data_IF_386457839409
#
_entry.id   IF_386457839409
#
_cell.length_a   1.000
_cell.length_b   1.000
_cell.length_c   1.000
_cell.angle_alpha   90.00
_cell.angle_beta   90.00
_cell.angle_gamma   90.00
#
_symmetry.space_group_name_H-M   'P 1'
#
loop_
_entity.id
_entity.type
_entity.pdbx_description
1 polymer ?
#
# COMPACT_ATOMS: atom_id res chain seq x y z
N UNK A 1 -10.75 -2.78 -3.51
CA UNK A 1 -11.43 -3.35 -2.17
C UNK A 1 -13.07 -3.13 -2.25
N UNK A 2 -13.04 -2.12 -1.54
CA UNK A 2 -14.95 -1.38 -1.36
C UNK A 2 -15.52 -1.61 -2.63
N UNK A 3 -15.08 -1.00 -3.19
CA UNK A 3 -16.07 -1.81 -5.05
C UNK A 3 -16.71 -2.73 -4.85
N UNK A 4 -15.71 -3.66 -4.73
CA UNK A 4 -16.00 -5.19 -4.74
C UNK A 4 -17.44 -5.86 -4.01
N UNK A 5 -17.42 -5.07 -2.73
CA UNK A 5 -18.62 -4.87 -1.88
C UNK A 5 -20.09 -4.78 -2.51
N UNK A 6 -19.90 -3.69 -3.92
CA UNK A 6 -21.46 -4.06 -4.18
C UNK A 6 -22.31 -5.18 -4.87
N UNK A 7 -21.10 -6.01 -5.08
CA UNK A 7 -21.86 -7.48 -5.74
C UNK A 7 -22.11 -8.43 -5.05
N UNK A 8 -23.05 -8.95 -4.91
CA UNK A 8 -24.05 -9.89 -4.16
C UNK A 8 -23.01 -11.38 -3.69
N UNK A 9 -22.27 -11.67 -5.09
CA UNK A 9 -21.52 -12.89 -5.23
C UNK A 9 -20.33 -12.62 -4.09
N UNK A 10 -19.90 -11.69 -4.16
CA UNK A 10 -18.17 -11.30 -3.44
C UNK A 10 -18.83 -11.30 -2.19
N UNK A 11 -19.92 -10.49 -2.19
CA UNK A 11 -19.98 -10.86 -0.23
C UNK A 11 -20.56 -11.86 0.46
N UNK A 12 -20.85 -12.81 -0.38
CA UNK A 12 -21.05 -14.23 -0.50
C UNK A 12 -19.89 -15.25 -0.30
N UNK A 13 -19.20 -15.03 -0.86
CA UNK A 13 -17.37 -15.54 -0.81
C UNK A 13 -16.92 -14.44 0.15
N UNK A 14 -17.45 -13.59 1.05
CA UNK A 14 -16.61 -13.06 1.93
C UNK A 14 -16.87 -13.48 3.53
N UNK A 15 -18.26 -14.14 3.70
CA UNK A 15 -18.24 -14.52 4.66
C UNK A 15 -17.44 -16.18 4.52
N UNK A 16 -16.79 -16.55 4.19
CA UNK A 16 -15.87 -17.82 3.69
C UNK A 16 -14.75 -16.99 4.94
N UNK A 17 -14.73 -18.02 5.77
CA UNK A 17 -13.26 -17.82 7.00
C UNK A 17 -11.70 -17.64 6.24
N UNK A 18 -11.67 -18.44 4.74
CA UNK A 18 -10.80 -18.60 4.35
C UNK A 18 -10.44 -17.40 3.22
N UNK A 19 -11.62 -17.27 2.58
CA UNK A 19 -11.35 -16.08 1.68
C UNK A 19 -11.30 -14.88 2.57
N UNK A 20 -12.19 -14.71 3.72
CA UNK A 20 -12.32 -13.05 4.23
C UNK A 20 -10.34 -13.06 5.35
N UNK A 21 -9.32 -14.71 5.40
CA UNK A 21 -7.95 -14.67 6.23
C UNK A 21 -7.14 -14.43 5.00
N UNK A 22 -7.70 -14.85 3.65
CA UNK A 22 -6.80 -14.57 2.31
C UNK A 22 -6.69 -12.69 2.31
N UNK A 23 -7.88 -12.26 2.10
CA UNK A 23 -7.53 -10.89 1.94
C UNK A 23 -7.27 -9.92 2.58
N UNK A 24 -7.61 -10.13 4.34
CA UNK A 24 -6.75 -9.91 5.44
C UNK A 24 -5.28 -9.73 5.15
N UNK A 25 -4.85 -11.13 4.69
CA UNK A 25 -3.13 -11.44 4.67
C UNK A 25 -2.65 -10.57 3.62
N UNK A 26 -3.36 -10.16 1.93
CA UNK A 26 -3.22 -9.94 1.21
C UNK A 26 -2.83 -8.34 0.98
N UNK A 27 -4.12 -7.04 2.06
CA UNK A 27 -4.34 -6.06 2.22
C UNK A 27 -2.95 -6.08 3.21
N UNK A 28 -2.78 -6.30 4.26
CA UNK A 28 -1.59 -6.55 5.25
C UNK A 28 -0.24 -6.22 4.17
N UNK A 29 0.01 -7.28 3.08
CA UNK A 29 1.01 -7.09 2.26
C UNK A 29 1.33 -5.96 1.57
N UNK A 30 0.29 -5.68 0.79
CA UNK A 30 0.05 -4.00 -0.10
C UNK A 30 0.57 -3.23 1.12
N UNK A 31 0.05 -3.23 2.30
CA UNK A 31 0.08 -2.02 3.06
C UNK A 31 1.43 -1.93 3.31
N UNK A 32 2.51 -3.15 3.65
CA UNK A 32 3.82 -3.08 4.22
C UNK A 32 4.47 -2.73 2.74
N UNK A 33 4.14 -3.04 1.55
CA UNK A 33 4.66 -2.31 0.46
C UNK A 33 4.92 -1.31 0.15
N UNK A 34 3.72 -0.99 0.10
CA UNK A 34 3.29 0.16 -0.16
C UNK A 34 3.89 1.50 0.58
N UNK A 35 3.80 1.24 1.67
CA UNK A 35 4.42 2.33 3.14
C UNK A 35 6.22 2.03 2.91
N UNK A 36 6.78 0.77 2.36
CA UNK A 36 8.08 0.73 2.56
C UNK A 36 8.35 1.41 0.83
N UNK A 37 7.72 1.61 0.28
CA UNK A 37 8.07 2.33 -1.33
C UNK A 37 8.26 4.06 -1.26
N UNK A 38 6.96 4.17 -0.38
CA UNK A 38 7.00 5.70 0.06
C UNK A 38 8.21 6.21 0.79
N UNK A 39 8.58 5.55 1.99
CA UNK A 39 9.66 5.90 2.68
C UNK A 39 10.60 5.56 1.60
N UNK A 40 11.20 5.02 0.68
CA UNK A 40 12.39 5.36 -0.28
C UNK A 40 12.45 6.56 -1.07
N UNK A 41 11.13 6.74 -1.39
CA UNK A 41 10.55 7.88 -2.22
C UNK A 41 10.76 9.08 -1.03
N UNK A 42 10.33 9.25 0.01
CA UNK A 42 10.95 10.26 1.15
C UNK A 42 12.27 10.42 1.06
N UNK A 43 12.70 9.64 1.02
CA UNK A 43 14.52 9.39 1.81
C UNK A 43 14.96 9.93 -0.06
N UNK A 44 14.70 9.74 -0.85
CA UNK A 44 15.40 9.91 -2.42
C UNK A 44 14.82 11.38 -2.22
N UNK A 45 13.67 12.16 -2.29
CA UNK A 45 13.40 13.25 -2.32
C UNK A 45 14.36 14.50 -1.59
N UNK A 46 14.66 13.80 -0.17
CA UNK A 46 15.41 14.55 0.91
C UNK A 46 16.96 14.80 0.74
N UNK A 47 17.20 13.40 0.11
CA UNK A 47 18.80 13.32 -0.85
C UNK A 47 18.97 14.47 -1.94
N UNK A 48 17.90 14.64 -3.01
CA UNK A 48 17.84 15.35 -4.04
C UNK A 48 18.14 16.88 -3.20
N UNK A 49 17.01 17.40 -2.01
CA UNK A 49 16.92 18.76 -1.73
C UNK A 49 18.19 18.60 -0.93
N UNK A 50 19.69 17.90 -0.55
CA UNK A 50 20.49 18.67 -0.21
C UNK A 50 21.35 18.76 -0.98
N UNK A 51 21.50 17.82 -2.05
CA UNK A 51 22.76 17.82 -3.25
C UNK A 51 22.19 19.36 -4.16
N UNK A 52 21.15 20.07 -4.11
CA UNK A 52 20.67 21.22 -4.74
C UNK A 52 20.96 22.32 -3.70
N UNK A 53 20.83 22.10 -2.62
CA UNK A 53 21.81 23.16 -1.50
C UNK A 53 23.25 23.25 -1.20
N UNK A 54 23.62 22.31 -1.80
CA UNK A 54 25.10 22.15 -1.52
C UNK A 54 26.03 23.02 -3.09
N UNK A 55 25.05 22.56 -3.91
CA UNK A 55 25.39 22.99 -5.25
C UNK A 55 24.93 24.29 -5.78
N UNK A 56 24.12 25.03 -4.76
CA UNK A 56 24.63 26.83 -4.91
C UNK A 56 25.08 27.87 -4.02
N UNK A 57 25.96 26.42 -3.02
CA UNK A 57 26.96 27.58 -2.42
C UNK A 57 28.22 28.32 -3.30
#
# INVERSE_FOLDING_TARGET
MLELLQYEHFRKELVNAQCAKFIDEQQILHWQHYSRKRMRLQQALAEQQQQNNTSGK
#
